data_IF_078989274569
#
_entry.id   IF_078989274569
#
_cell.length_a   1.000
_cell.length_b   1.000
_cell.length_c   1.000
_cell.angle_alpha   90.00
_cell.angle_beta   90.00
_cell.angle_gamma   90.00
#
_symmetry.space_group_name_H-M   'P 1'
#
loop_
_entity.id
_entity.type
_entity.pdbx_description
1 polymer ?
#
# COMPACT_ATOMS: atom_id res chain seq x y z
N UNK A 1 -12.50 -14.97 -18.16
CA UNK A 1 -11.62 -14.36 -16.85
C UNK A 1 -11.36 -15.99 -15.98
N UNK A 2 -10.30 -16.58 -16.24
CA UNK A 2 -10.78 -17.64 -15.07
C UNK A 2 -9.98 -16.94 -13.65
N UNK A 3 -10.27 -17.72 -13.25
CA UNK A 3 -10.85 -17.48 -11.27
C UNK A 3 -9.56 -17.23 -10.50
N UNK A 4 -8.78 -18.18 -11.30
CA UNK A 4 -7.83 -18.94 -10.31
C UNK A 4 -6.46 -17.21 -10.16
N UNK A 5 -6.58 -16.24 -10.42
CA UNK A 5 -5.64 -15.51 -9.90
C UNK A 5 -6.01 -14.91 -8.45
N UNK A 6 -7.31 -14.94 -8.25
CA UNK A 6 -8.18 -14.49 -6.81
C UNK A 6 -7.41 -14.99 -5.57
N UNK A 7 -6.52 -16.08 -5.50
CA UNK A 7 -6.30 -16.78 -4.54
C UNK A 7 -4.93 -16.27 -3.65
N UNK A 8 -4.64 -14.89 -4.22
CA UNK A 8 -3.02 -14.78 -4.18
C UNK A 8 -3.10 -12.89 -3.62
N UNK A 9 -4.54 -12.31 -3.72
CA UNK A 9 -4.81 -10.66 -2.80
C UNK A 9 -4.66 -10.95 -1.55
N UNK A 10 -4.67 -9.93 -0.76
CA UNK A 10 -4.45 -9.45 0.23
C UNK A 10 -5.86 -8.66 0.64
N UNK A 11 -6.92 -8.95 0.99
CA UNK A 11 -7.78 -8.09 1.46
C UNK A 11 -7.69 -7.77 2.35
N UNK A 12 -7.62 -6.30 2.50
CA UNK A 12 -7.42 -5.77 4.18
C UNK A 12 -8.25 -4.66 4.40
N UNK A 13 -8.85 -4.43 5.12
CA UNK A 13 -10.16 -3.55 5.54
C UNK A 13 -9.26 -2.46 6.06
N UNK A 14 -9.79 -0.80 6.24
CA UNK A 14 -9.53 0.06 6.75
C UNK A 14 -10.05 -0.05 8.60
N UNK A 15 -9.38 -0.01 9.60
CA UNK A 15 -9.61 0.33 10.86
C UNK A 15 -9.48 1.45 11.11
N UNK A 16 -9.05 2.28 10.77
CA UNK A 16 -8.63 3.75 11.22
C UNK A 16 -8.83 4.83 10.16
N UNK A 17 -10.15 5.59 10.11
CA UNK A 17 -10.51 6.09 8.92
C UNK A 17 -9.82 7.52 8.12
N UNK A 18 -9.28 7.90 9.55
CA UNK A 18 -8.89 9.25 9.45
C UNK A 18 -7.22 9.18 9.10
N UNK A 19 -6.52 7.64 8.88
CA UNK A 19 -5.34 7.75 8.71
C UNK A 19 -5.63 6.66 7.27
N UNK A 20 -6.50 6.22 6.56
CA UNK A 20 -6.65 5.27 5.43
C UNK A 20 -5.64 6.14 4.25
N UNK A 21 -6.11 7.05 4.15
CA UNK A 21 -5.12 7.36 2.59
C UNK A 21 -4.89 8.79 3.33
N UNK A 22 -2.97 9.26 3.22
CA UNK A 22 -2.60 9.93 3.85
C UNK A 22 -2.16 11.07 2.47
N UNK A 23 -1.28 12.37 2.38
CA UNK A 23 -0.37 12.72 1.37
C UNK A 23 0.56 13.35 2.51
N UNK A 24 1.50 13.27 2.49
CA UNK A 24 2.52 14.21 3.85
C UNK A 24 3.79 14.83 2.29
N UNK A 25 4.28 15.69 2.78
CA UNK A 25 5.00 16.36 2.31
C UNK A 25 6.85 15.75 1.99
N UNK A 26 6.84 14.88 3.31
CA UNK A 26 8.34 13.96 3.16
C UNK A 26 7.74 12.71 2.80
N UNK A 27 6.97 12.44 2.35
CA UNK A 27 6.84 10.79 1.69
C UNK A 27 5.48 11.11 0.34
N UNK A 28 4.79 12.03 0.31
CA UNK A 28 3.60 12.23 -1.01
C UNK A 28 2.55 11.28 -0.31
N UNK A 29 1.96 10.17 -1.56
CA UNK A 29 0.57 9.84 -1.17
C UNK A 29 1.36 8.47 -0.29
N UNK A 30 0.49 8.34 0.36
CA UNK A 30 0.59 6.97 1.31
C UNK A 30 -0.47 6.02 1.90
N UNK A 31 -0.79 4.95 2.04
CA UNK A 31 -2.08 4.24 2.81
C UNK A 31 -1.52 4.18 4.09
N UNK A 32 -2.11 4.22 4.71
CA UNK A 32 -2.09 4.20 6.04
C UNK A 32 -1.14 5.32 6.92
N UNK A 33 -0.95 5.20 8.37
CA UNK A 33 0.34 5.56 9.06
C UNK A 33 1.43 5.62 8.54
N UNK A 34 1.66 3.87 8.22
CA UNK A 34 2.61 3.01 7.80
C UNK A 34 2.68 2.31 6.62
N UNK A 35 1.08 2.10 6.64
CA UNK A 35 0.88 0.45 6.05
C UNK A 35 0.97 0.34 4.45
N UNK A 36 1.60 1.21 3.74
CA UNK A 36 2.11 1.39 2.47
C UNK A 36 2.85 3.23 1.84
N UNK A 37 4.10 2.95 2.08
CA UNK A 37 4.37 4.22 2.05
C UNK A 37 5.38 3.86 0.62
N UNK A 38 5.61 4.92 -0.41
CA UNK A 38 6.05 4.48 -2.04
C UNK A 38 7.03 6.21 -1.78
N UNK A 39 8.11 6.36 -1.12
CA UNK A 39 8.89 7.02 -1.14
C UNK A 39 10.29 6.98 -1.72
N UNK A 40 10.70 7.42 -3.53
CA UNK A 40 11.91 7.85 -3.86
C UNK A 40 12.46 8.78 -3.98
N UNK A 41 13.49 8.83 -2.94
CA UNK A 41 13.86 10.53 -3.31
C UNK A 41 15.10 10.42 -2.97
N UNK A 42 15.97 9.48 -2.38
CA UNK A 42 17.01 8.84 -2.89
C UNK A 42 17.93 7.62 -3.03
N UNK A 43 19.02 7.27 -2.98
CA UNK A 43 19.84 6.09 -3.60
C UNK A 43 19.20 5.59 -2.42
N UNK A 44 18.67 5.19 -1.17
CA UNK A 44 18.57 4.54 0.10
C UNK A 44 17.18 4.39 -0.17
N UNK A 45 16.92 3.03 -0.08
CA UNK A 45 15.60 1.96 0.23
C UNK A 45 14.61 2.84 1.16
N UNK A 46 13.42 3.46 1.37
CA UNK A 46 12.68 4.51 2.02
C UNK A 46 11.46 3.87 1.87
N UNK A 47 10.81 3.03 0.48
CA UNK A 47 9.42 2.45 0.87
C UNK A 47 9.59 1.24 1.75
N UNK A 48 8.30 1.40 2.67
CA UNK A 48 8.56 0.77 3.85
C UNK A 48 6.78 -0.02 3.60
N UNK A 49 6.25 -0.87 4.13
CA UNK A 49 5.03 -1.38 4.86
C UNK A 49 4.92 -2.09 6.14
N UNK A 50 4.34 -1.21 6.69
CA UNK A 50 4.20 -1.80 8.47
C UNK A 50 2.51 -1.60 8.48
N UNK A 51 1.76 -2.45 9.07
CA UNK A 51 0.40 -2.32 9.76
C UNK A 51 0.19 -1.98 10.70
N UNK A 52 -0.74 -0.86 10.37
CA UNK A 52 -1.50 0.21 11.53
C UNK A 52 -2.74 0.69 11.18
N UNK A 53 -3.12 1.28 10.09
CA UNK A 53 -4.88 1.57 10.33
C UNK A 53 -5.20 0.13 8.82
N UNK A 54 -4.75 -0.73 8.16
CA UNK A 54 -5.53 -1.80 7.76
C UNK A 54 -5.38 -2.94 8.83
N UNK A 55 -6.70 -3.48 8.56
CA UNK A 55 -6.67 -4.84 9.31
C UNK A 55 -5.50 -6.00 9.52
N UNK A 56 -5.06 -5.86 7.49
CA UNK A 56 -3.90 -6.96 7.79
C UNK A 56 -2.46 -6.11 6.81
N UNK A 57 -1.47 -6.37 7.28
CA UNK A 57 -0.63 -5.50 6.25
C UNK A 57 -0.52 -6.13 4.37
N UNK A 58 -0.55 -4.71 4.02
CA UNK A 58 -0.69 -4.51 2.58
C UNK A 58 0.37 -5.54 1.94
N UNK A 59 1.11 -5.58 2.21
CA UNK A 59 2.34 -6.30 1.84
C UNK A 59 2.63 -7.68 2.91
N UNK A 60 2.74 -9.29 2.13
CA UNK A 60 3.14 -9.94 3.07
C UNK A 60 4.38 -9.73 3.87
N UNK A 61 5.36 -9.15 3.63
CA UNK A 61 6.30 -8.66 4.51
C UNK A 61 6.75 -7.60 4.77
N UNK A 62 7.01 -7.36 5.93
CA UNK A 62 7.52 -6.19 6.72
C UNK A 62 8.84 -5.92 6.86
N UNK A 63 8.98 -5.03 5.80
CA UNK A 63 10.70 -4.91 5.36
C UNK A 63 10.45 -3.38 4.34
N UNK A 64 12.14 -2.96 4.32
CA UNK A 64 11.87 -1.67 3.07
C UNK A 64 11.56 -2.58 1.88
N UNK A 65 11.58 -1.81 0.31
CA UNK A 65 11.33 -2.89 -0.96
C UNK A 65 11.50 -1.54 -1.70
N UNK A 66 11.42 -1.80 -2.99
CA UNK A 66 11.78 -1.30 -4.15
C UNK A 66 10.30 -1.39 -4.83
N UNK A 67 10.01 -0.50 -6.04
CA UNK A 67 8.93 -0.31 -6.74
C UNK A 67 9.39 -0.31 -8.58
N UNK A 68 9.82 -1.54 -8.55
CA UNK A 68 9.97 -1.24 -10.37
C UNK A 68 9.02 -1.15 -11.25
N UNK A 69 8.06 -1.23 -10.53
CA UNK A 69 6.62 -0.85 -11.66
C UNK A 69 5.19 -0.92 -10.55
N UNK A 70 4.86 0.16 -11.10
CA UNK A 70 3.05 0.08 -10.55
C UNK A 70 2.13 0.74 -11.26
N UNK A 71 0.67 -0.14 -11.36
CA UNK A 71 -0.16 -0.09 -11.91
C UNK A 71 -1.36 0.30 -11.30
N UNK A 72 -2.45 1.22 -11.89
CA UNK A 72 -2.95 1.61 -11.03
C UNK A 72 -4.28 1.71 -11.67
N UNK A 73 -5.58 0.67 -11.07
CA UNK A 73 -7.21 0.17 -11.82
C UNK A 73 -8.29 0.74 -11.40
N UNK A 74 -8.79 1.48 -11.93
CA UNK A 74 -9.88 2.16 -11.14
C UNK A 74 -10.95 1.52 -11.79
N UNK A 75 -12.00 0.85 -10.08
CA UNK A 75 -13.20 -0.28 -10.36
C UNK A 75 -14.14 0.77 -10.55
N UNK A 76 -15.12 0.75 -11.65
CA UNK A 76 -16.17 1.71 -11.75
C UNK A 76 -17.37 0.99 -11.32
N UNK A 77 -18.46 1.57 -10.20
CA UNK A 77 -19.93 0.52 -10.55
C UNK A 77 -20.83 1.14 -11.58
N UNK A 78 -21.32 0.55 -12.40
CA UNK A 78 -22.01 0.98 -13.29
C UNK A 78 -23.33 1.58 -12.67
#
# INVERSE_FOLDING_TARGET
FTNDRIENYILSRVVNEKNAICNYYDYGPSFGGSDLITWEFDDDYNNYCTRSSYEKSIRKTDSNFDVKECEVFQIRCD
#
